data_IF_151037707997
#
_entry.id   IF_151037707997
#
_cell.length_a   1.000
_cell.length_b   1.000
_cell.length_c   1.000
_cell.angle_alpha   90.00
_cell.angle_beta   90.00
_cell.angle_gamma   90.00
#
_symmetry.space_group_name_H-M   'P 1'
#
loop_
_entity.id
_entity.type
_entity.pdbx_description
1 polymer ?
#
# COMPACT_ATOMS: atom_id res chain seq x y z
N UNK A 1 28.56 1.22 -4.41
CA UNK A 1 26.97 1.70 -4.71
C UNK A 1 27.17 2.78 -6.19
N UNK A 2 26.64 2.50 -7.31
CA UNK A 2 26.98 2.87 -8.86
C UNK A 2 25.64 3.51 -8.09
N UNK A 3 24.19 4.04 -8.12
CA UNK A 3 23.15 4.22 -8.26
C UNK A 3 23.31 5.40 -9.97
N UNK A 4 23.01 4.92 -10.62
CA UNK A 4 22.96 6.24 -11.88
C UNK A 4 22.31 7.05 -11.45
N UNK A 5 22.88 8.57 -11.46
CA UNK A 5 22.34 9.54 -11.02
C UNK A 5 20.69 9.46 -11.71
N UNK A 6 19.77 9.91 -11.44
CA UNK A 6 18.37 9.90 -11.80
C UNK A 6 18.46 11.15 -13.10
N UNK A 7 17.86 11.00 -14.05
CA UNK A 7 18.02 11.69 -15.17
C UNK A 7 17.45 12.93 -15.01
N UNK A 8 17.78 13.79 -15.51
CA UNK A 8 17.48 15.29 -15.70
C UNK A 8 16.28 15.41 -16.04
N UNK A 9 14.78 15.59 -15.59
CA UNK A 9 14.06 16.37 -16.43
C UNK A 9 13.87 17.12 -17.47
N UNK A 10 13.18 16.45 -18.58
CA UNK A 10 13.85 16.74 -19.88
C UNK A 10 12.39 17.79 -20.11
N UNK A 11 10.96 17.56 -19.47
CA UNK A 11 10.00 18.80 -18.94
C UNK A 11 9.59 18.49 -17.92
N UNK A 12 9.84 19.65 -16.78
CA UNK A 12 9.62 19.16 -15.48
C UNK A 12 7.90 19.23 -15.09
N UNK A 13 7.08 18.47 -15.01
CA UNK A 13 6.15 17.91 -14.52
C UNK A 13 5.05 18.96 -13.66
N UNK A 14 3.80 19.55 -14.94
CA UNK A 14 3.20 20.68 -13.77
C UNK A 14 1.67 20.34 -13.12
N UNK A 15 2.69 20.44 -12.13
CA UNK A 15 1.27 20.19 -11.02
C UNK A 15 0.67 20.49 -11.24
N UNK A 16 -1.02 20.29 -11.55
CA UNK A 16 -2.24 21.26 -10.65
C UNK A 16 -2.83 20.70 -9.08
N UNK A 17 -2.61 21.85 -8.30
CA UNK A 17 -2.97 21.90 -6.90
C UNK A 17 -4.71 21.29 -6.76
N UNK A 18 -5.19 21.40 -7.36
CA UNK A 18 -6.48 21.06 -7.48
C UNK A 18 -6.56 18.96 -7.50
N UNK A 19 -5.46 18.31 -8.41
CA UNK A 19 -5.51 17.19 -8.51
C UNK A 19 -3.91 16.88 -7.86
N UNK A 20 -3.03 17.68 -7.53
CA UNK A 20 -2.03 16.70 -7.85
C UNK A 20 -1.40 17.45 -6.64
N UNK A 21 -1.66 16.89 -5.17
CA UNK A 21 -0.90 16.74 -3.66
C UNK A 21 0.06 15.81 -3.00
N UNK A 22 0.94 15.61 -3.77
CA UNK A 22 2.12 14.88 -3.64
C UNK A 22 2.98 15.54 -2.81
N UNK A 23 3.36 15.07 -1.47
CA UNK A 23 4.50 15.19 -0.65
C UNK A 23 5.30 14.36 -0.94
N UNK A 24 6.06 13.42 -2.19
CA UNK A 24 7.06 12.85 -2.38
C UNK A 24 7.55 13.45 -3.68
N UNK A 25 8.97 12.50 -3.86
CA UNK A 25 9.27 13.21 -5.56
C UNK A 25 8.40 12.61 -6.79
N UNK A 26 8.19 13.75 -7.71
CA UNK A 26 7.50 13.38 -8.71
C UNK A 26 7.82 13.11 -10.38
N UNK A 27 9.11 13.00 -10.14
CA UNK A 27 10.30 12.96 -11.17
C UNK A 27 10.77 11.35 -11.54
N UNK A 28 10.19 10.82 -12.86
CA UNK A 28 10.80 9.20 -12.78
C UNK A 28 12.22 8.94 -13.02
N UNK A 29 12.63 8.51 -12.45
CA UNK A 29 14.92 8.35 -12.07
C UNK A 29 15.02 8.32 -13.97
N UNK A 30 14.35 7.22 -14.41
CA UNK A 30 14.73 6.96 -16.22
C UNK A 30 14.07 7.77 -17.23
N UNK A 31 14.72 8.37 -17.79
CA UNK A 31 14.45 9.75 -19.05
C UNK A 31 13.12 8.49 -19.83
N UNK A 32 12.25 8.11 -19.67
CA UNK A 32 11.59 7.65 -20.65
C UNK A 32 10.09 8.72 -21.25
N UNK A 33 10.15 8.49 -22.17
CA UNK A 33 8.74 9.05 -23.07
C UNK A 33 7.59 9.05 -22.00
N UNK A 34 6.46 9.77 -21.77
CA UNK A 34 5.36 9.23 -21.36
C UNK A 34 5.51 8.79 -19.77
N UNK A 35 6.64 9.26 -19.33
CA UNK A 35 6.82 8.98 -17.77
C UNK A 35 6.79 10.45 -16.91
N UNK A 36 6.99 10.41 -15.68
CA UNK A 36 6.51 11.80 -15.09
C UNK A 36 7.97 12.69 -15.24
N UNK A 37 7.72 13.65 -15.17
CA UNK A 37 8.83 14.52 -15.75
C UNK A 37 10.20 14.30 -16.99
N UNK A 38 9.21 13.69 -18.08
CA UNK A 38 9.75 13.12 -19.51
C UNK A 38 8.61 13.18 -20.10
N UNK A 39 7.54 13.57 -20.12
CA UNK A 39 6.10 13.94 -21.06
C UNK A 39 6.71 14.72 -22.22
N UNK A 40 6.26 14.95 -23.68
CA UNK A 40 6.18 15.81 -24.90
C UNK A 40 4.56 16.65 -24.11
N UNK A 41 4.73 17.81 -24.51
CA UNK A 41 3.53 19.13 -24.68
C UNK A 41 2.46 18.01 -25.22
N UNK A 42 2.80 17.31 -26.26
CA UNK A 42 1.36 16.44 -26.63
C UNK A 42 0.76 15.67 -25.77
N UNK A 43 1.80 14.98 -24.78
CA UNK A 43 1.14 14.10 -23.98
C UNK A 43 0.83 14.62 -22.51
N UNK A 44 1.58 15.54 -22.24
CA UNK A 44 0.80 16.73 -21.13
C UNK A 44 -0.52 17.27 -21.83
N UNK A 45 -1.25 17.65 -22.79
CA UNK A 45 -2.13 17.53 -23.45
C UNK A 45 -3.00 16.41 -23.33
N UNK A 46 -2.74 15.31 -23.54
CA UNK A 46 -3.59 14.60 -23.78
C UNK A 46 -3.81 13.88 -22.48
N UNK A 47 -2.80 13.93 -21.02
CA UNK A 47 -3.21 13.97 -19.71
C UNK A 47 -4.36 15.31 -19.41
N UNK A 48 -4.32 16.36 -19.56
CA UNK A 48 -5.40 17.30 -19.40
C UNK A 48 -6.92 16.86 -20.61
N UNK A 49 -6.66 16.31 -21.29
CA UNK A 49 -7.80 16.20 -22.33
C UNK A 49 -8.96 14.64 -21.74
N UNK A 50 -7.69 13.78 -21.14
CA UNK A 50 -8.30 12.72 -20.67
C UNK A 50 -9.04 13.14 -19.06
N UNK A 51 -8.55 14.23 -18.37
CA UNK A 51 -8.99 14.69 -16.95
C UNK A 51 -10.67 15.42 -17.72
N UNK A 52 -10.34 15.99 -18.01
CA UNK A 52 -11.34 16.40 -18.76
C UNK A 52 -12.69 15.49 -19.01
N UNK A 53 -12.53 14.34 -19.57
CA UNK A 53 -13.95 13.98 -19.73
C UNK A 53 -13.99 12.96 -19.04
N UNK A 54 -13.02 12.52 -18.37
CA UNK A 54 -13.72 12.34 -16.88
C UNK A 54 -14.81 12.95 -15.51
N UNK A 55 -14.35 13.73 -15.89
CA UNK A 55 -14.86 14.64 -14.92
C UNK A 55 -16.00 15.48 -15.66
N UNK A 56 -16.25 15.61 -16.67
CA UNK A 56 -17.67 15.76 -18.06
C UNK A 56 -18.71 13.98 -17.48
N UNK A 57 -18.09 13.18 -17.24
CA UNK A 57 -18.53 11.94 -16.73
C UNK A 57 -18.64 11.84 -15.04
N UNK A 58 -18.43 12.68 -14.35
CA UNK A 58 -18.78 12.73 -12.95
C UNK A 58 -18.23 11.99 -12.07
N UNK A 59 -16.81 11.78 -12.61
CA UNK A 59 -15.23 11.35 -12.15
C UNK A 59 -14.58 12.59 -11.14
N UNK A 60 -14.39 12.23 -9.91
CA UNK A 60 -13.68 13.22 -8.70
C UNK A 60 -12.31 12.77 -8.16
N UNK A 61 -12.22 11.90 -7.97
CA UNK A 61 -10.90 10.50 -7.38
C UNK A 61 -10.67 10.63 -8.62
N UNK A 62 -9.19 10.17 -8.30
CA UNK A 62 -8.03 9.56 -9.07
C UNK A 62 -7.82 9.94 -10.26
N UNK A 63 -8.08 11.48 -10.32
CA UNK A 63 -7.53 12.10 -11.73
C UNK A 63 -6.45 13.06 -11.20
N UNK A 64 -5.60 12.88 -10.24
CA UNK A 64 -3.89 13.18 -10.45
C UNK A 64 -3.36 12.62 -11.49
N UNK A 65 -2.16 13.75 -11.68
CA UNK A 65 -1.21 13.66 -13.09
C UNK A 65 -0.34 12.23 -13.01
N UNK A 66 -0.40 11.45 -11.78
CA UNK A 66 0.53 10.24 -11.81
C UNK A 66 -0.45 9.03 -12.43
N UNK A 67 -1.64 8.97 -11.83
CA UNK A 67 -2.16 8.23 -11.83
C UNK A 67 -3.24 7.94 -13.28
N UNK A 68 -3.11 9.14 -14.25
CA UNK A 68 -3.67 9.31 -15.59
C UNK A 68 -2.73 8.98 -16.48
N UNK A 69 -1.36 9.39 -16.21
CA UNK A 69 -0.10 8.93 -17.20
C UNK A 69 -0.25 7.27 -16.97
N UNK A 70 -0.23 6.47 -15.81
CA UNK A 70 -0.35 5.17 -15.87
C UNK A 70 -1.27 4.68 -17.09
N UNK A 71 -2.35 5.02 -16.72
CA UNK A 71 -3.32 4.35 -17.81
C UNK A 71 -3.11 5.36 -19.34
N UNK A 72 -2.58 6.11 -19.54
CA UNK A 72 -2.15 6.46 -20.95
C UNK A 72 -1.27 5.67 -21.17
N UNK A 73 -0.13 5.11 -20.61
CA UNK A 73 0.88 4.92 -21.01
C UNK A 73 0.68 3.40 -21.04
N UNK A 74 -0.43 2.79 -20.35
CA UNK A 74 -0.46 1.09 -20.33
C UNK A 74 -1.87 1.09 -21.82
N UNK A 75 -2.46 2.45 -22.33
CA UNK A 75 -3.00 2.14 -23.62
C UNK A 75 -2.13 3.00 -24.70
N UNK A 76 -0.65 3.44 -25.12
CA UNK A 76 0.10 3.94 -25.66
C UNK A 76 -0.44 5.23 -25.97
N UNK A 77 -0.19 6.36 -25.05
CA UNK A 77 -1.39 7.44 -24.87
C UNK A 77 -2.74 7.86 -26.01
N UNK A 78 -3.68 6.29 -26.45
CA UNK A 78 -5.20 6.80 -27.21
C UNK A 78 -5.56 6.80 -25.72
N UNK A 79 -6.29 8.08 -25.44
CA UNK A 79 -7.60 8.44 -24.90
C UNK A 79 -8.35 8.31 -24.76
N UNK A 80 -8.90 8.03 -25.46
CA UNK A 80 -10.19 7.45 -25.73
C UNK A 80 -10.32 5.96 -24.82
N UNK A 81 -9.20 5.18 -25.48
CA UNK A 81 -9.15 3.99 -24.80
C UNK A 81 -8.43 4.18 -23.22
N UNK A 82 -7.23 4.74 -22.89
CA UNK A 82 -7.28 4.96 -21.61
C UNK A 82 -8.51 5.74 -20.85
N UNK A 83 -9.21 6.39 -21.21
CA UNK A 83 -10.91 6.68 -20.47
C UNK A 83 -11.63 5.21 -20.01
N UNK A 84 -12.06 4.78 -21.84
CA UNK A 84 -12.53 3.00 -21.10
C UNK A 84 -11.52 1.96 -19.81
N UNK A 85 -10.44 2.07 -20.23
CA UNK A 85 -9.86 1.57 -19.23
C UNK A 85 -10.24 2.25 -17.76
N UNK A 86 -10.39 3.62 -17.51
CA UNK A 86 -10.15 4.61 -16.35
C UNK A 86 -11.57 3.88 -15.87
N UNK A 87 -12.59 4.40 -16.58
CA UNK A 87 -13.74 3.78 -16.28
C UNK A 87 -14.86 2.62 -16.05
N UNK A 88 -14.23 1.51 -16.60
CA UNK A 88 -13.70 -0.11 -16.18
C UNK A 88 -13.16 -0.27 -14.80
N UNK A 89 -12.13 0.54 -14.22
CA UNK A 89 -11.64 0.18 -13.27
C UNK A 89 -12.40 0.77 -12.35
N UNK A 90 -12.29 2.12 -12.12
CA UNK A 90 -13.38 2.86 -11.36
C UNK A 90 -14.88 2.21 -11.08
N UNK A 91 -15.51 1.04 -11.81
CA UNK A 91 -16.54 0.12 -11.85
C UNK A 91 -16.22 -0.82 -11.01
N UNK A 92 -15.20 -1.52 -11.76
CA UNK A 92 -14.76 -2.40 -10.99
C UNK A 92 -13.82 -2.61 -8.91
N UNK A 93 -13.70 -0.84 -9.13
CA UNK A 93 -13.62 -0.80 -7.59
C UNK A 93 -14.83 -0.33 -7.05
N UNK A 94 -15.74 -0.21 -7.15
CA UNK A 94 -16.85 -0.12 -6.94
C UNK A 94 -17.66 -1.18 -6.46
N UNK A 95 -18.07 -1.95 -7.36
CA UNK A 95 -18.51 -3.75 -7.24
C UNK A 95 -17.44 -4.42 -5.86
N UNK A 96 -16.22 -4.32 -6.32
CA UNK A 96 -15.59 -4.95 -5.28
C UNK A 96 -15.28 -5.03 -3.91
N UNK A 97 -15.60 -3.56 -3.76
CA UNK A 97 -15.48 -2.49 -2.98
C UNK A 97 -13.63 -2.15 -1.78
N UNK A 98 -13.14 -1.90 -3.35
CA UNK A 98 -11.72 -1.53 -3.13
C UNK A 98 -11.22 -0.76 -2.13
N UNK A 99 -12.66 0.57 -2.06
CA UNK A 99 -12.00 2.17 -1.67
C UNK A 99 -11.99 2.04 0.14
N UNK A 100 -12.83 0.99 0.94
CA UNK A 100 -12.53 0.43 1.84
C UNK A 100 -12.17 -0.58 2.54
N UNK A 101 -11.42 -1.59 1.56
CA UNK A 101 -10.93 -2.67 1.68
C UNK A 101 -10.03 -3.20 2.67
N UNK A 102 -8.98 -1.87 2.66
CA UNK A 102 -7.91 -1.78 3.54
C UNK A 102 -8.26 -2.17 4.64
N UNK A 103 -9.49 -1.36 5.59
CA UNK A 103 -9.85 -0.94 6.70
C UNK A 103 -10.81 -1.99 7.28
N UNK A 104 -11.65 -2.30 6.12
CA UNK A 104 -12.19 -3.33 6.75
C UNK A 104 -12.29 -4.67 6.80
N UNK A 105 -11.62 -5.35 5.27
CA UNK A 105 -10.82 -6.55 5.30
C UNK A 105 -9.90 -6.90 6.07
N UNK A 106 -10.33 -8.04 6.81
CA UNK A 106 -9.51 -8.67 8.06
C UNK A 106 -8.81 -10.34 7.71
N UNK A 107 -8.10 -10.55 7.19
CA UNK A 107 -7.05 -11.93 6.38
C UNK A 107 -6.76 -12.56 8.29
N UNK A 108 -7.93 -12.79 8.97
CA UNK A 108 -7.11 -13.57 9.62
C UNK A 108 -6.63 -15.04 10.22
N UNK A 109 -7.08 -15.75 8.95
CA UNK A 109 -6.46 -16.36 8.48
C UNK A 109 -4.85 -16.54 7.74
N UNK A 110 -4.39 -15.69 7.77
CA UNK A 110 -3.07 -14.83 7.01
C UNK A 110 -2.29 -16.01 6.99
N UNK A 111 -1.59 -16.65 8.65
CA UNK A 111 -0.86 -17.20 8.94
C UNK A 111 -1.15 -18.91 8.15
N UNK A 112 -2.01 -19.05 8.61
CA UNK A 112 -2.13 -20.30 8.09
C UNK A 112 -2.03 -21.02 6.43
N UNK A 113 -2.44 -19.61 6.27
CA UNK A 113 -2.77 -19.73 4.82
C UNK A 113 -0.94 -19.55 3.83
N UNK A 114 -0.15 -18.71 5.10
CA UNK A 114 1.23 -19.02 4.24
C UNK A 114 2.04 -19.84 4.47
N UNK A 115 1.79 -20.94 5.11
CA UNK A 115 2.46 -22.03 5.15
C UNK A 115 2.14 -22.90 3.55
N UNK A 116 1.46 -22.71 3.21
CA UNK A 116 0.77 -23.13 1.84
C UNK A 116 1.21 -22.12 0.86
N UNK A 117 1.02 -20.88 0.77
CA UNK A 117 1.58 -19.89 -0.49
C UNK A 117 2.04 -18.73 0.44
N UNK A 118 2.87 -18.65 0.53
CA UNK A 118 3.66 -17.44 0.96
C UNK A 118 3.92 -16.23 0.47
N UNK A 119 3.25 -15.10 0.58
CA UNK A 119 3.59 -13.31 -0.25
C UNK A 119 3.43 -12.49 0.91
N UNK A 120 4.67 -11.94 0.78
CA UNK A 120 4.90 -10.56 1.56
C UNK A 120 5.54 -9.88 0.66
N UNK A 121 5.93 -8.41 1.08
CA UNK A 121 6.32 -7.18 1.02
C UNK A 121 7.78 -7.63 2.04
N UNK A 122 9.08 -7.09 1.16
CA UNK A 122 10.15 -7.34 2.38
C UNK A 122 11.43 -6.19 1.98
N UNK A 123 11.41 -4.87 2.43
CA UNK A 123 12.39 -3.73 2.03
C UNK A 123 12.75 -3.53 0.51
N UNK A 124 13.40 -3.34 -0.04
CA UNK A 124 13.42 -2.39 -1.45
C UNK A 124 14.85 -2.89 -2.14
N UNK A 125 14.64 -3.15 -3.38
CA UNK A 125 15.77 -3.33 -4.40
C UNK A 125 16.50 -2.34 -4.49
N UNK A 126 17.98 -2.09 -5.44
CA UNK A 126 19.02 -1.23 -5.31
C UNK A 126 18.34 0.37 -5.85
N UNK A 127 17.29 0.17 -6.55
CA UNK A 127 16.46 1.32 -7.55
C UNK A 127 15.77 2.19 -6.64
N UNK A 128 15.52 1.45 -5.07
CA UNK A 128 14.34 2.38 -4.20
C UNK A 128 12.64 1.12 -4.53
N UNK A 129 12.54 -0.11 -5.36
CA UNK A 129 11.28 -0.24 -5.23
C UNK A 129 10.85 -1.22 -4.20
N UNK A 130 9.63 -1.42 -3.75
CA UNK A 130 9.65 -2.64 -2.50
C UNK A 130 9.45 -3.66 -3.51
N UNK A 131 10.36 -4.93 -2.84
CA UNK A 131 10.49 -6.32 -3.00
C UNK A 131 9.53 -7.03 -2.48
N UNK A 132 8.55 -7.34 -3.80
CA UNK A 132 7.07 -8.41 -2.81
C UNK A 132 8.09 -9.75 -3.49
N UNK A 133 7.45 -10.95 -2.16
CA UNK A 133 8.20 -11.97 -3.13
C UNK A 133 6.65 -13.15 -2.77
N UNK A 134 6.58 -14.04 -3.52
CA UNK A 134 5.68 -15.07 -3.41
C UNK A 134 6.33 -16.48 -4.07
N UNK A 135 5.75 -17.70 -3.14
CA UNK A 135 6.22 -18.81 -3.12
C UNK A 135 5.30 -19.52 -3.90
N UNK A 136 5.18 -20.29 -5.52
CA UNK A 136 4.31 -20.54 -5.95
C UNK A 136 4.08 -22.50 -5.87
N UNK A 137 5.68 -23.09 -5.49
CA UNK A 137 5.89 -24.04 -5.21
C UNK A 137 5.70 -24.65 -4.48
N UNK A 138 4.81 -24.22 -3.18
CA UNK A 138 4.21 -24.66 -2.14
C UNK A 138 2.92 -24.61 -2.01
N UNK A 139 1.96 -24.28 -3.05
CA UNK A 139 0.51 -23.95 -3.33
C UNK A 139 -0.13 -25.40 -3.34
N UNK A 140 -0.42 -25.60 -2.19
CA UNK A 140 -1.61 -26.67 -2.51
C UNK A 140 -3.11 -26.42 -1.97
N UNK A 141 -3.94 -25.97 -3.27
CA UNK A 141 -5.23 -25.41 -3.37
C UNK A 141 -6.05 -26.54 -2.37
N UNK A 142 -6.11 -27.49 -2.21
CA UNK A 142 -7.09 -28.34 -1.69
C UNK A 142 -6.44 -28.08 -0.15
N UNK A 143 -5.73 -27.97 0.70
CA UNK A 143 -5.70 -27.62 2.04
C UNK A 143 -5.91 -26.26 1.91
N UNK A 144 -5.65 -25.16 1.47
CA UNK A 144 -6.06 -23.82 1.16
C UNK A 144 -7.25 -23.57 1.12
N UNK A 145 -8.29 -24.42 0.38
CA UNK A 145 -9.61 -24.43 0.39
C UNK A 145 -10.13 -24.75 1.78
N UNK A 146 -10.10 -25.29 2.33
CA UNK A 146 -10.54 -26.02 3.89
C UNK A 146 -10.12 -24.38 4.81
N UNK A 147 -9.26 -23.58 4.26
CA UNK A 147 -8.72 -22.64 5.40
C UNK A 147 -9.52 -21.44 5.19
N UNK A 148 -9.33 -20.95 3.55
CA UNK A 148 -9.44 -19.74 2.80
C UNK A 148 -10.53 -20.06 1.79
N UNK A 149 -11.18 -18.75 0.74
CA UNK A 149 -11.89 -18.95 -0.13
C UNK A 149 -10.65 -18.58 -1.46
N UNK A 150 -10.56 -18.38 -2.72
CA UNK A 150 -10.53 -17.96 -3.81
C UNK A 150 -10.97 -16.42 -3.48
N UNK A 151 -12.07 -15.73 -3.20
CA UNK A 151 -12.35 -14.49 -3.11
C UNK A 151 -12.06 -13.63 -1.79
N UNK A 152 -11.61 -14.36 -0.92
CA UNK A 152 -10.70 -13.90 0.29
C UNK A 152 -9.33 -13.69 0.15
N UNK A 153 -8.81 -14.59 -0.69
CA UNK A 153 -7.21 -14.87 -0.99
C UNK A 153 -7.27 -13.51 -2.30
N UNK A 154 -8.36 -13.32 -3.26
CA UNK A 154 -8.25 -12.29 -3.91
C UNK A 154 -8.40 -10.84 -3.76
N UNK A 155 -9.29 -10.35 -2.26
CA UNK A 155 -9.31 -9.10 -1.57
C UNK A 155 -7.70 -9.01 -0.97
N UNK A 156 -7.41 -10.03 -0.14
CA UNK A 156 -5.89 -10.20 0.50
C UNK A 156 -4.95 -9.30 -0.74
N UNK A 157 -4.72 -9.77 -1.86
CA UNK A 157 -3.74 -9.27 -2.80
C UNK A 157 -4.69 -8.04 -3.57
N UNK A 158 -5.91 -7.64 -3.61
CA UNK A 158 -6.19 -6.58 -3.47
C UNK A 158 -5.70 -5.69 -2.79
N UNK A 159 -6.05 -5.54 -0.95
CA UNK A 159 -5.12 -5.10 -0.27
C UNK A 159 -3.84 -5.05 -0.29
N UNK A 160 -2.80 -5.46 -0.70
CA UNK A 160 -1.26 -5.57 -1.05
C UNK A 160 -1.32 -4.65 -1.97
N UNK A 161 -2.07 -4.38 -3.29
CA UNK A 161 -1.99 -3.75 -3.78
C UNK A 161 -2.38 -2.47 -3.34
N UNK A 162 -3.19 -2.29 -2.87
CA UNK A 162 -3.40 -0.42 -2.49
C UNK A 162 -2.39 -0.29 -1.11
N UNK A 163 -2.19 -1.48 -0.25
CA UNK A 163 -0.82 -0.79 0.09
C UNK A 163 0.46 -0.34 -0.22
N UNK A 164 0.59 -1.28 -1.36
CA UNK A 164 2.20 -0.89 -2.60
C UNK A 164 1.43 0.21 -2.85
N UNK A 165 0.57 0.75 -3.22
CA UNK A 165 0.40 2.19 -3.74
C UNK A 165 0.39 3.38 -2.50
N UNK A 166 -0.64 2.90 -1.45
CA UNK A 166 0.07 4.09 -0.43
C UNK A 166 -0.31 3.30 1.21
N UNK A 167 0.98 3.09 1.74
CA UNK A 167 1.80 3.73 2.01
C UNK A 167 3.34 3.61 1.06
N UNK A 168 3.70 2.29 1.02
CA UNK A 168 4.67 1.95 0.41
C UNK A 168 5.25 2.40 -0.48
N UNK A 169 4.66 2.59 -1.86
CA UNK A 169 5.85 3.34 -2.86
C UNK A 169 6.18 4.84 -2.80
N UNK A 170 4.73 5.84 -1.65
CA UNK A 170 4.85 7.05 -1.59
C UNK A 170 6.75 7.27 -0.75
N UNK A 171 6.69 6.04 0.46
CA UNK A 171 7.76 6.17 1.59
C UNK A 171 8.96 5.62 0.60
N UNK A 172 8.97 4.68 -0.04
CA UNK A 172 10.03 4.39 -0.83
C UNK A 172 10.79 5.61 -1.71
N UNK A 173 9.48 6.51 -2.51
CA UNK A 173 9.95 7.62 -3.34
C UNK A 173 10.43 8.51 -2.60
N UNK A 174 9.88 8.87 -0.50
CA UNK A 174 10.91 9.85 -0.34
C UNK A 174 12.02 9.44 0.17
N UNK A 175 12.08 7.99 0.53
CA UNK A 175 13.28 7.92 1.09
C UNK A 175 14.84 7.67 -0.45
N UNK A 176 14.15 7.28 -1.35
CA UNK A 176 15.05 7.42 -2.94
C UNK A 176 15.52 8.73 -3.35
N UNK A 177 14.49 9.50 -3.41
CA UNK A 177 14.77 10.93 -3.73
C UNK A 177 14.12 11.23 -5.10
N UNK A 178 13.29 10.02 -5.48
CA UNK A 178 12.96 10.22 -7.02
C UNK A 178 11.50 9.44 -6.71
N UNK A 179 10.74 9.46 -8.18
CA UNK A 179 9.52 8.80 -8.11
C UNK A 179 9.59 7.44 -8.02
N UNK A 180 8.74 6.89 -7.18
CA UNK A 180 8.84 4.92 -7.92
C UNK A 180 6.94 5.01 -8.11
N UNK A 181 6.57 4.06 -8.82
CA UNK A 181 5.54 3.95 -9.22
C UNK A 181 5.15 1.86 -9.37
N UNK A 182 6.41 1.47 -9.36
CA UNK A 182 6.82 0.04 -9.44
C UNK A 182 7.47 -0.86 -8.40
N UNK A 183 7.10 -1.95 -8.14
CA UNK A 183 7.82 -3.09 -7.40
C UNK A 183 8.64 -3.79 -8.19
N UNK A 184 9.62 -4.34 -7.57
CA UNK A 184 10.56 -5.72 -7.50
C UNK A 184 9.69 -6.80 -7.30
N UNK A 185 9.06 -7.47 -8.04
CA UNK A 185 8.93 -9.06 -8.03
C UNK A 185 9.62 -10.40 -7.81
N UNK A 186 9.79 -11.23 -6.70
CA UNK A 186 10.47 -12.65 -7.04
C UNK A 186 9.64 -13.65 -6.51
N UNK A 187 9.42 -14.58 -7.70
CA UNK A 187 8.73 -15.35 -7.84
C UNK A 187 9.83 -16.89 -7.84
N UNK A 188 9.64 -17.50 -6.33
CA UNK A 188 10.01 -19.09 -6.07
C UNK A 188 9.54 -19.91 -6.46
N UNK A 189 9.39 -20.77 -7.60
CA UNK A 189 8.75 -21.68 -8.57
C UNK A 189 9.27 -23.24 -7.92
N UNK A 190 10.32 -23.22 -6.74
CA UNK A 190 11.02 -24.44 -5.89
C UNK A 190 9.67 -25.23 -5.97
N UNK A 191 9.90 -26.22 -5.92
CA UNK A 191 8.69 -27.46 -6.16
C UNK A 191 7.23 -27.41 -7.08
N UNK A 192 7.41 -26.75 -7.69
CA UNK A 192 6.58 -26.20 -9.11
C UNK A 192 6.33 -27.78 -9.96
N UNK A 193 5.41 -28.61 -9.53
CA UNK A 193 5.65 -29.79 -10.17
C UNK A 193 4.35 -29.36 -11.73
N UNK A 194 4.21 -30.17 -12.66
CA UNK A 194 3.13 -29.98 -14.03
C UNK A 194 1.91 -30.30 -13.27
N UNK A 195 1.49 -31.11 -12.38
CA UNK A 195 0.30 -32.17 -11.88
C UNK A 195 -0.29 -30.48 -11.59
N UNK A 196 0.34 -29.51 -10.68
CA UNK A 196 0.13 -28.22 -9.91
C UNK A 196 -0.29 -27.15 -10.52
N UNK A 197 0.31 -27.18 -11.49
CA UNK A 197 0.35 -25.77 -12.53
C UNK A 197 -0.99 -25.89 -13.24
N UNK A 198 -1.41 -26.79 -13.21
CA UNK A 198 -2.89 -26.66 -14.14
C UNK A 198 -4.23 -26.37 -13.27
N UNK A 199 -4.36 -26.63 -11.68
CA UNK A 199 -4.75 -26.24 -10.57
C UNK A 199 -5.28 -24.98 -10.05
N UNK A 200 -3.52 -24.70 -10.30
CA UNK A 200 -3.27 -22.95 -9.70
C UNK A 200 -3.20 -22.10 -10.89
N UNK A 201 -3.64 -22.59 -12.20
CA UNK A 201 -4.08 -21.64 -13.14
C UNK A 201 -5.19 -20.77 -13.34
N UNK A 202 -6.21 -21.12 -12.95
CA UNK A 202 -7.26 -20.51 -12.32
C UNK A 202 -7.11 -19.19 -11.61
N UNK A 203 -6.47 -19.44 -10.47
CA UNK A 203 -6.43 -17.83 -9.40
C UNK A 203 -5.51 -17.51 -10.31
N UNK A 204 -4.22 -17.54 -10.86
CA UNK A 204 -3.01 -17.03 -11.36
C UNK A 204 -3.73 -16.27 -12.39
N UNK A 205 -4.46 -16.59 -13.26
CA UNK A 205 -5.14 -16.09 -14.61
C UNK A 205 -6.69 -14.96 -13.67
N UNK A 206 -6.92 -15.17 -12.76
CA UNK A 206 -7.32 -14.02 -11.88
C UNK A 206 -6.89 -13.16 -11.29
N UNK A 207 -6.24 -13.30 -11.00
CA UNK A 207 -4.97 -12.30 -9.98
C UNK A 207 -3.86 -11.63 -11.36
N UNK A 208 -3.88 -11.98 -12.30
CA UNK A 208 -3.24 -11.53 -13.51
C UNK A 208 -4.39 -10.48 -14.08
N UNK A 209 -5.28 -10.85 -14.37
CA UNK A 209 -6.39 -9.96 -15.07
C UNK A 209 -6.45 -8.49 -13.95
N UNK A 210 -6.73 -8.84 -12.44
CA UNK A 210 -7.00 -7.46 -11.78
C UNK A 210 -5.86 -6.89 -12.07
N UNK A 211 -4.30 -7.16 -12.06
CA UNK A 211 -3.33 -6.62 -12.07
C UNK A 211 -3.29 -5.99 -13.67
N UNK A 212 -3.37 -6.69 -14.57
CA UNK A 212 -3.21 -5.89 -15.40
C UNK A 212 -4.71 -4.95 -16.30
N UNK A 213 -5.36 -5.30 -15.46
CA UNK A 213 -6.98 -3.95 -15.79
C UNK A 213 -7.04 -3.07 -15.34
N UNK A 214 -6.85 -3.29 -13.95
CA UNK A 214 -7.37 -2.27 -12.42
C UNK A 214 -5.72 -1.42 -12.10
N UNK A 215 -4.16 -2.18 -11.95
CA UNK A 215 -3.29 -1.99 -11.66
C UNK A 215 -2.37 -1.70 -12.75
N UNK A 216 -2.57 -0.79 -13.87
CA UNK A 216 -1.45 -0.78 -14.89
C UNK A 216 -0.27 0.17 -14.39
N UNK A 217 0.98 -0.69 -14.54
CA UNK A 217 2.13 -0.47 -14.48
C UNK A 217 2.49 -0.02 -13.12
N UNK A 218 2.39 -1.32 -12.50
CA UNK A 218 2.88 -1.34 -11.19
C UNK A 218 4.17 -2.32 -11.35
N UNK A 219 4.66 -3.06 -12.02
CA UNK A 219 5.69 -4.42 -12.05
C UNK A 219 6.82 -3.33 -12.92
N UNK A 220 7.72 -3.36 -12.29
CA UNK A 220 8.93 -2.51 -12.15
C UNK A 220 10.08 -3.91 -12.79
N UNK A 221 10.27 -4.92 -12.63
CA UNK A 221 10.97 -5.85 -12.29
C UNK A 221 10.30 -7.24 -11.89
N UNK A 222 10.27 -8.50 -12.59
CA UNK A 222 10.09 -9.55 -12.08
C UNK A 222 11.12 -10.73 -12.17
N UNK A 223 11.73 -11.49 -11.34
CA UNK A 223 12.60 -12.62 -11.08
C UNK A 223 11.76 -13.96 -10.91
N UNK A 224 11.45 -14.74 -12.09
CA UNK A 224 11.56 -15.95 -11.91
C UNK A 224 12.57 -17.03 -11.35
N UNK A 225 12.81 -17.29 -10.02
CA UNK A 225 13.37 -18.14 -9.92
C UNK A 225 12.98 -19.54 -9.61
N UNK A 226 14.49 -20.88 -9.47
CA UNK A 226 13.91 -22.17 -9.16
C UNK A 226 13.14 -22.20 -10.71
N UNK A 227 13.36 -22.14 -11.69
CA UNK A 227 12.33 -22.38 -12.99
C UNK A 227 12.84 -23.93 -13.23
N UNK A 228 11.61 -24.89 -13.08
CA UNK A 228 12.65 -25.84 -13.56
C UNK A 228 12.22 -26.18 -14.91
N UNK A 229 13.44 -26.99 -15.37
CA UNK A 229 14.14 -27.41 -16.80
C UNK A 229 13.10 -27.62 -17.87
N UNK A 230 12.80 -26.98 -18.64
CA UNK A 230 11.75 -26.67 -19.55
C UNK A 230 10.23 -25.76 -19.20
N UNK A 231 10.63 -25.02 -18.04
CA UNK A 231 9.98 -23.86 -17.91
C UNK A 231 10.00 -22.63 -18.85
N UNK A 232 10.82 -22.50 -19.46
CA UNK A 232 11.27 -21.83 -20.77
C UNK A 232 10.52 -21.92 -22.15
N UNK A 233 9.69 -23.25 -22.29
CA UNK A 233 8.85 -23.19 -23.35
C UNK A 233 7.47 -23.20 -23.00
N UNK A 234 7.41 -23.57 -21.47
CA UNK A 234 5.61 -22.82 -21.13
C UNK A 234 5.52 -20.99 -21.01
N UNK A 235 6.62 -20.39 -20.48
CA UNK A 235 6.81 -19.19 -20.71
C UNK A 235 6.94 -18.68 -21.90
N UNK A 236 7.21 -19.40 -23.22
CA UNK A 236 7.29 -18.62 -24.51
C UNK A 236 5.91 -18.44 -24.70
N UNK A 237 4.47 -19.50 -24.41
CA UNK A 237 3.67 -19.37 -24.27
C UNK A 237 2.69 -18.48 -23.47
N UNK A 238 3.00 -18.47 -22.15
CA UNK A 238 2.59 -17.40 -21.67
C UNK A 238 3.04 -15.35 -22.56
N UNK A 239 4.58 -15.65 -23.04
CA UNK A 239 4.87 -14.12 -23.52
C UNK A 239 3.74 -13.98 -24.49
N UNK A 240 3.11 -14.82 -25.43
CA UNK A 240 1.87 -14.55 -26.52
C UNK A 240 0.70 -13.94 -25.66
N UNK A 241 0.42 -13.76 -24.30
CA UNK A 241 -0.36 -13.45 -23.71
C UNK A 241 -0.27 -11.55 -22.82
N UNK A 242 1.29 -11.25 -22.44
CA UNK A 242 1.65 -10.88 -21.97
C UNK A 242 1.98 -9.27 -23.14
N UNK A 243 2.07 -7.88 -22.31
CA UNK A 243 2.06 -7.11 -23.68
C UNK A 243 4.26 -7.18 -23.71
N UNK A 244 4.44 -6.76 -24.56
CA UNK A 244 6.04 -7.08 -24.88
C UNK A 244 6.54 -5.76 -23.62
N UNK A 245 6.06 -4.70 -22.83
CA UNK A 245 7.22 -3.98 -21.52
C UNK A 245 6.90 -4.79 -21.06
N UNK A 246 5.48 -5.65 -20.52
CA UNK A 246 5.90 -6.78 -19.76
C UNK A 246 6.72 -7.43 -19.49
N UNK A 247 6.67 -8.46 -20.71
CA UNK A 247 7.95 -8.86 -20.95
C UNK A 247 9.34 -8.65 -21.23
N UNK A 248 9.93 -7.53 -21.34
CA UNK A 248 10.74 -6.83 -21.11
C UNK A 248 11.16 -7.11 -19.45
N UNK A 249 10.29 -7.17 -19.19
CA UNK A 249 10.73 -6.98 -17.05
C UNK A 249 11.25 -8.06 -16.53
N UNK A 250 10.63 -9.02 -17.25
CA UNK A 250 10.89 -10.48 -16.96
C UNK A 250 12.09 -10.97 -16.99
N UNK A 251 12.94 -11.82 -16.10
CA UNK A 251 14.26 -12.45 -15.48
C UNK A 251 13.67 -14.13 -15.33
N UNK A 252 13.82 -15.01 -16.07
CA UNK A 252 13.79 -16.41 -15.85
C UNK A 252 14.99 -17.06 -15.83
N UNK A 253 15.59 -17.18 -14.16
CA UNK A 253 16.59 -17.90 -13.44
C UNK A 253 16.15 -19.36 -13.02
N UNK A 254 17.06 -20.30 -13.45
CA UNK A 254 17.35 -22.07 -12.84
C UNK A 254 17.31 -22.06 -11.57
N UNK A 255 18.55 -22.97 -10.87
CA UNK A 255 18.91 -22.67 -9.44
C UNK A 255 19.82 -22.19 -8.83
N UNK A 256 20.73 -21.32 -9.90
CA UNK A 256 22.00 -20.76 -9.57
C UNK A 256 21.73 -19.43 -9.72
N UNK A 257 20.19 -18.47 -8.94
CA UNK A 257 19.50 -17.00 -9.31
C UNK A 257 20.10 -16.41 -8.40
N UNK A 258 20.97 -16.31 -7.38
CA UNK A 258 21.47 -15.42 -6.05
C UNK A 258 22.30 -14.33 -6.72
N UNK A 259 23.30 -14.39 -7.79
CA UNK A 259 24.28 -13.73 -8.27
C UNK A 259 23.33 -12.33 -9.14
N UNK A 260 22.54 -12.81 -9.70
CA UNK A 260 21.29 -12.70 -10.71
C UNK A 260 20.23 -11.17 -9.46
N UNK A 261 19.59 -12.36 -8.83
CA UNK A 261 19.24 -11.55 -7.56
C UNK A 261 19.70 -10.20 -6.79
N UNK A 262 21.38 -10.83 -6.03
CA UNK A 262 22.25 -9.59 -5.33
C UNK A 262 22.70 -8.70 -6.32
N UNK A 263 22.72 -8.52 -7.69
CA UNK A 263 22.77 -7.85 -8.37
C UNK A 263 21.44 -7.18 -8.73
N UNK A 264 20.16 -6.91 -8.19
CA UNK A 264 19.25 -6.10 -8.15
C UNK A 264 18.94 -5.98 -6.80
N UNK A 265 18.89 -6.71 -6.05
CA UNK A 265 18.60 -6.29 -4.43
C UNK A 265 19.58 -6.90 -3.48
N UNK A 266 20.48 -5.05 -2.72
CA UNK A 266 21.00 -5.60 -1.94
C UNK A 266 21.00 -6.56 -0.92
N UNK A 267 21.99 -7.04 -0.60
CA UNK A 267 21.97 -8.43 0.58
C UNK A 267 21.65 -8.65 1.84
N UNK A 268 21.79 -7.48 2.27
CA UNK A 268 21.30 -6.41 3.39
C UNK A 268 19.53 -6.62 3.24
N UNK A 269 18.98 -6.65 2.27
CA UNK A 269 17.63 -6.22 2.30
C UNK A 269 17.08 -7.59 1.49
N UNK A 270 17.70 -8.63 0.98
CA UNK A 270 17.25 -9.84 0.39
C UNK A 270 17.55 -10.93 1.93
N UNK A 271 16.16 -11.55 2.04
CA UNK A 271 16.33 -12.86 3.16
C UNK A 271 17.20 -14.07 2.93
N UNK A 272 17.85 -14.51 3.84
CA UNK A 272 18.99 -15.33 3.65
C UNK A 272 18.30 -16.71 2.69
N UNK A 273 17.14 -16.78 2.66
CA UNK A 273 16.75 -18.12 1.42
C UNK A 273 16.68 -17.95 0.24
N UNK A 274 16.96 -16.59 0.46
CA UNK A 274 17.29 -16.04 -1.52
C UNK A 274 18.76 -16.42 -1.47
N UNK A 275 20.07 -16.28 -0.76
CA UNK A 275 21.31 -15.96 -1.24
C UNK A 275 21.37 -14.43 -0.19
N UNK A 276 20.34 -14.01 0.23
CA UNK A 276 20.94 -12.46 1.00
C UNK A 276 21.24 -12.53 1.81
N UNK A 277 21.20 -11.56 3.28
CA UNK A 277 22.05 -11.37 4.20
C UNK A 277 21.11 -11.03 5.58
N UNK A 278 19.76 -10.64 5.18
CA UNK A 278 18.58 -10.49 6.05
C UNK A 278 17.80 -10.96 6.75
N UNK A 279 17.51 -11.07 8.17
CA UNK A 279 17.24 -11.75 9.12
C UNK A 279 16.65 -11.07 9.98
N UNK A 280 15.36 -10.41 9.64
CA UNK A 280 14.19 -9.88 11.10
C UNK A 280 13.99 -10.87 11.80
N UNK A 281 13.72 -10.05 12.86
CA UNK A 281 13.05 -10.68 14.17
C UNK A 281 11.85 -10.97 13.87
N UNK A 282 10.90 -12.05 14.43
CA UNK A 282 9.72 -12.92 13.71
C UNK A 282 9.81 -13.39 12.06
N UNK A 283 11.00 -13.33 11.90
CA UNK A 283 11.05 -13.76 10.80
C UNK A 283 11.15 -12.70 9.33
N UNK A 284 11.47 -12.18 8.01
CA UNK A 284 11.85 -11.24 6.72
C UNK A 284 9.84 -11.54 6.79
N UNK A 285 9.28 -12.65 6.44
CA UNK A 285 7.95 -13.07 5.79
C UNK A 285 7.05 -12.14 6.61
N UNK A 286 7.21 -11.98 7.74
CA UNK A 286 5.50 -11.31 9.02
C UNK A 286 6.38 -9.89 9.10
N UNK A 287 7.54 -9.83 9.03
CA UNK A 287 8.11 -8.27 9.74
C UNK A 287 7.67 -7.06 9.05
N UNK A 288 6.97 -7.20 7.41
CA UNK A 288 6.55 -6.03 6.66
C UNK A 288 7.28 -4.95 7.02
N UNK A 289 9.05 -5.51 6.87
CA UNK A 289 9.85 -4.26 7.00
C UNK A 289 10.23 -3.43 6.13
N UNK A 290 10.43 -2.00 5.87
CA UNK A 290 10.69 -1.25 4.57
C UNK A 290 10.36 0.14 5.11
N UNK A 291 10.70 1.34 4.09
CA UNK A 291 10.99 2.59 4.06
C UNK A 291 9.20 2.87 4.58
N UNK A 292 8.28 2.20 4.51
CA UNK A 292 7.09 2.72 5.09
C UNK A 292 6.97 2.48 6.47
N UNK A 293 7.68 1.88 7.48
CA UNK A 293 7.54 1.03 8.48
C UNK A 293 9.02 2.50 9.26
N UNK A 294 9.46 3.23 8.58
CA UNK A 294 10.81 4.07 9.30
C UNK A 294 9.73 5.17 9.33
N UNK A 295 9.74 5.78 10.43
CA UNK A 295 9.65 7.38 10.83
C UNK A 295 10.22 8.20 10.33
N UNK A 296 11.21 8.51 9.59
CA UNK A 296 11.71 9.48 8.16
C UNK A 296 10.99 9.21 7.39
N UNK A 297 10.33 8.23 6.78
CA UNK A 297 9.68 8.05 5.45
C UNK A 297 8.04 7.69 5.51
N UNK A 298 7.80 7.14 6.66
CA UNK A 298 6.48 6.75 6.43
C UNK A 298 5.75 8.08 6.70
N UNK A 299 4.35 7.94 6.45
CA UNK A 299 3.28 8.63 6.78
C UNK A 299 1.82 8.32 6.35
N UNK A 300 0.97 8.63 7.38
CA UNK A 300 -0.17 7.68 7.34
C UNK A 300 -1.06 7.50 5.46
N UNK A 301 -1.16 6.86 5.41
CA UNK A 301 -1.94 6.27 3.67
C UNK A 301 -3.50 7.55 4.29
N UNK A 302 -3.95 7.63 2.76
CA UNK A 302 -4.69 8.53 1.96
C UNK A 302 -6.01 7.41 3.48
N UNK A 303 -6.23 6.28 3.01
CA UNK A 303 -7.21 5.14 3.52
C UNK A 303 -7.25 4.98 4.96
N UNK A 304 -6.03 5.59 5.58
CA UNK A 304 -6.43 5.41 7.14
C UNK A 304 -7.14 6.38 7.33
N UNK A 305 -8.14 5.93 8.45
CA UNK A 305 -9.30 6.72 8.74
C UNK A 305 -8.56 8.04 9.88
N UNK A 306 -8.94 8.90 9.56
CA UNK A 306 -8.43 10.07 10.55
C UNK A 306 -9.21 9.49 11.97
N UNK A 307 -8.58 9.34 12.89
CA UNK A 307 -8.84 8.97 14.43
C UNK A 307 -9.60 10.78 14.47
N UNK A 308 -10.84 10.89 14.42
CA UNK A 308 -11.26 12.05 15.33
C UNK A 308 -11.26 11.51 16.58
N UNK A 309 -10.07 11.94 17.07
CA UNK A 309 -9.22 12.34 18.19
C UNK A 309 -9.31 13.52 17.86
N UNK A 310 -10.21 14.47 18.44
CA UNK A 310 -10.38 14.77 19.95
C UNK A 310 -9.58 14.80 20.79
N UNK A 311 -8.02 15.25 20.28
CA UNK A 311 -7.36 15.37 21.08
C UNK A 311 -6.36 16.96 21.60
N UNK A 312 -6.94 17.41 21.22
CA UNK A 312 -6.94 19.60 21.35
C UNK A 312 -7.72 20.14 21.68
N UNK A 313 -9.07 19.25 22.03
CA UNK A 313 -9.88 20.01 22.74
C UNK A 313 -9.89 19.23 24.57
N UNK A 314 -9.79 18.28 24.68
CA UNK A 314 -9.96 17.86 26.02
C UNK A 314 -8.94 18.42 27.00
N UNK A 315 -7.80 18.26 26.20
CA UNK A 315 -6.50 19.81 27.19
C UNK A 315 -7.11 21.26 27.55
N UNK A 316 -8.09 21.39 26.51
CA UNK A 316 -8.60 23.11 26.96
C UNK A 316 -9.67 22.63 28.20
N UNK A 317 -10.45 21.82 28.27
CA UNK A 317 -11.33 21.65 29.72
C UNK A 317 -11.11 20.98 30.86
N UNK A 318 -10.33 20.26 30.67
CA UNK A 318 -9.34 19.73 31.93
C UNK A 318 -8.82 20.57 32.45
N UNK A 319 -7.91 21.65 31.76
CA UNK A 319 -7.39 22.78 32.87
C UNK A 319 -8.28 24.10 32.59
N UNK A 320 -9.39 23.97 32.10
CA UNK A 320 -10.54 24.89 33.15
C UNK A 320 -11.05 24.67 34.21
N UNK A 321 -11.36 23.32 34.27
CA UNK A 321 -12.04 22.26 35.82
C UNK A 321 -11.22 22.89 36.53
N UNK A 322 -9.59 22.66 36.51
CA UNK A 322 -8.75 22.47 37.47
C UNK A 322 -8.66 23.83 37.95
N UNK A 323 -9.00 25.06 37.33
CA UNK A 323 -8.68 26.61 37.20
C UNK A 323 -9.93 27.24 37.95
N UNK A 324 -11.21 26.78 38.19
CA UNK A 324 -12.51 26.69 38.57
C UNK A 324 -12.52 26.20 40.00
N UNK A 325 -12.29 24.97 39.97
CA UNK A 325 -12.08 24.42 41.58
C UNK A 325 -11.19 25.01 42.46
N UNK A 326 -9.96 25.76 41.90
CA UNK A 326 -8.99 26.32 42.84
C UNK A 326 -9.27 27.44 43.44
N UNK A 327 -10.54 28.39 42.28
CA UNK A 327 -11.09 29.65 43.13
C UNK A 327 -12.38 29.61 43.66
N UNK A 328 -12.98 28.30 43.85
CA UNK A 328 -14.05 27.81 44.87
C UNK A 328 -13.35 28.03 46.44
N UNK A 329 -11.95 27.10 46.76
CA UNK A 329 -11.69 26.61 48.06
C UNK A 329 -11.16 28.06 48.43
N UNK A 330 -10.73 28.94 47.62
CA UNK A 330 -10.16 30.35 48.56
C UNK A 330 -11.19 31.41 48.68
N UNK A 331 -12.32 31.03 47.72
CA UNK A 331 -13.78 32.49 48.03
C UNK A 331 -14.35 31.54 49.16
N UNK A 332 -14.59 30.75 50.17
CA UNK A 332 -15.10 29.88 51.46
C UNK A 332 -13.98 30.18 52.68
N UNK A 333 -12.99 30.49 52.00
CA UNK A 333 -11.82 30.43 53.29
C UNK A 333 -12.17 31.92 53.79
N UNK A 334 -12.68 33.18 52.89
CA UNK A 334 -12.61 34.20 53.41
C UNK A 334 -13.66 34.69 53.90
N UNK A 335 -15.24 34.01 53.63
CA UNK A 335 -16.50 34.39 54.35
C UNK A 335 -16.47 33.60 55.94
N UNK A 336 -15.39 33.04 56.18
CA UNK A 336 -15.76 32.63 58.00
C UNK A 336 -15.32 32.92 58.84
N UNK A 337 -14.81 34.20 58.11
CA UNK A 337 -14.43 35.26 59.53
C UNK A 337 -15.67 36.79 60.20
N UNK A 338 -16.79 37.05 60.23
CA UNK A 338 -17.71 37.53 60.71
C UNK A 338 -18.89 37.31 61.93
N UNK A 339 -18.56 36.99 63.19
CA UNK A 339 -19.70 37.30 64.47
C UNK A 339 -20.77 36.85 64.35
N UNK A 340 -21.34 37.16 65.43
CA UNK A 340 -21.51 36.67 66.63
C UNK A 340 -22.23 35.67 67.57
N UNK A 341 -21.54 35.55 68.62
CA UNK A 341 -22.61 35.19 69.85
C UNK A 341 -24.08 34.81 69.87
N UNK A 342 -24.37 33.77 70.90
CA UNK A 342 -25.73 33.55 72.08
C UNK A 342 -26.81 33.40 71.18
N UNK A 343 -27.84 33.15 71.87
CA UNK A 343 -28.04 32.65 73.42
C UNK A 343 -29.06 30.94 72.89
N UNK A 344 -29.21 29.86 74.13
CA UNK A 344 -29.58 29.26 74.88
C UNK A 344 -31.48 29.07 73.91
N UNK A 345 -31.87 28.10 74.47
CA UNK A 345 -32.67 27.41 75.30
C UNK A 345 -33.11 26.06 74.76
N UNK A 346 -33.10 24.90 76.02
CA UNK A 346 -33.42 23.33 76.28
C UNK A 346 -34.84 22.87 75.66
N UNK A 347 -35.06 21.52 75.99
CA UNK A 347 -35.98 20.50 75.02
C UNK A 347 -36.97 20.09 75.66
N UNK A 348 -37.71 19.33 74.53
CA UNK A 348 -38.79 18.16 74.48
C UNK A 348 -38.90 17.34 74.41
N UNK A 349 -39.08 16.15 75.00
CA UNK A 349 -39.09 14.64 74.32
C UNK A 349 -40.32 14.35 74.51
N UNK A 350 -40.47 13.52 73.58
CA UNK A 350 -41.47 12.46 74.06
C UNK A 350 -41.81 11.68 72.53
N UNK A 351 -41.70 9.76 72.55
CA UNK A 351 -42.51 8.76 72.85
C UNK A 351 -43.33 8.60 71.76
N UNK A 352 -43.65 7.10 71.43
CA UNK A 352 -43.35 6.14 71.81
C UNK A 352 -44.49 5.06 70.35
N UNK A 353 -44.45 3.76 70.56
CA UNK A 353 -45.55 2.68 70.06
C UNK A 353 -45.24 2.67 68.55
N UNK A 354 -44.98 1.88 67.62
CA UNK A 354 -45.30 -0.22 67.98
C UNK A 354 -46.79 -0.06 67.37
N UNK A 355 -46.84 -0.67 65.75
CA UNK A 355 -47.51 -2.42 66.11
C UNK A 355 -46.84 -2.88 64.57
#
# INVERSE_FOLDING_TARGET
MSTTPPAKPTNPLKLDSKYDDYDFPTTAPVAQSGHPGHTTPEQDAQVAQLRMMLEALGYTDRLDTLTLLRFLRARKFNVEAAKTMFVACEQWRKDFGTDSLVTDFHYTEKEQVFEYYPQYYHKTDKDGRPVYIEQLGKIDLTAMYKITTSERMLKSLVCEYEKLADPRLPACARKSGHLLETCCTIMDLKGVGISNAASVFGYIKQASAISQNYYPERLGKLYIINAPWGFSTVFSVVKGFLDPVTVSKINVLGSGYEKELLAQVPAENLPKQFGGQCECPGGCPFSDMGPWQESEWAKPPKWAKKDDKGEEAEKKEEGKAEGEEEKKEDADKEKAAAAPAETTSAPAQKDQISA
#
